data_IF_402340275181
#
_entry.id   IF_402340275181
#
_cell.length_a   1.000
_cell.length_b   1.000
_cell.length_c   1.000
_cell.angle_alpha   90.00
_cell.angle_beta   90.00
_cell.angle_gamma   90.00
#
_symmetry.space_group_name_H-M   'P 1'
#
loop_
_entity.id
_entity.type
_entity.pdbx_description
1 polymer ?
#
# COMPACT_ATOMS: atom_id res chain seq x y z
N UNK A 1 -14.98 -1.43 -10.89
CA UNK A 1 -15.24 -0.35 -10.12
C UNK A 1 -14.69 0.62 -10.93
N UNK A 2 -15.62 1.90 -10.11
CA UNK A 2 -15.93 3.25 -10.74
C UNK A 2 -15.19 4.16 -10.66
N UNK A 3 -16.27 5.39 -10.51
CA UNK A 3 -15.33 6.62 -9.31
C UNK A 3 -16.16 6.29 -8.26
N UNK A 4 -15.43 6.55 -6.62
CA UNK A 4 -16.50 6.86 -5.46
C UNK A 4 -16.26 8.19 -5.11
N UNK A 5 -17.49 8.35 -4.02
CA UNK A 5 -17.15 9.62 -3.83
C UNK A 5 -16.11 9.65 -2.56
N UNK A 6 -15.13 10.82 -2.05
CA UNK A 6 -14.27 11.34 -1.07
C UNK A 6 -14.43 10.27 0.12
N UNK A 7 -13.39 10.24 0.95
CA UNK A 7 -13.72 9.28 1.86
C UNK A 7 -12.39 8.67 2.70
N UNK A 8 -12.42 8.49 3.85
CA UNK A 8 -11.20 7.92 4.92
C UNK A 8 -11.47 6.61 5.63
N UNK A 9 -12.70 6.01 5.37
CA UNK A 9 -13.13 5.16 5.91
C UNK A 9 -12.80 3.95 5.20
N UNK A 10 -11.61 2.74 5.55
CA UNK A 10 -10.95 1.76 4.86
C UNK A 10 -12.03 0.80 3.56
N UNK A 11 -13.63 0.77 4.33
CA UNK A 11 -15.01 -0.02 3.55
C UNK A 11 -14.56 1.61 2.20
N UNK A 12 -14.77 2.43 2.32
CA UNK A 12 -15.18 3.05 1.01
C UNK A 12 -13.78 3.01 0.06
N UNK A 13 -12.47 2.22 0.27
CA UNK A 13 -11.78 2.36 -0.30
C UNK A 13 -11.46 0.34 -1.15
N UNK A 14 -11.47 -0.35 -0.54
CA UNK A 14 -12.02 -1.59 -0.68
C UNK A 14 -10.60 -1.93 0.05
N UNK A 15 -10.17 -1.33 1.19
CA UNK A 15 -8.95 -1.72 1.86
C UNK A 15 -9.06 -2.77 2.75
N UNK A 16 -8.69 -3.77 2.80
CA UNK A 16 -8.55 -5.55 3.19
C UNK A 16 -6.87 -5.61 3.92
N UNK A 17 -7.10 -5.29 5.08
CA UNK A 17 -5.81 -5.70 6.04
C UNK A 17 -6.08 -7.27 6.54
N UNK A 18 -5.59 -8.34 5.63
CA UNK A 18 -5.49 -9.58 6.14
C UNK A 18 -4.60 -10.26 7.50
N UNK A 19 -4.21 -9.10 7.66
CA UNK A 19 -2.42 -9.80 8.59
C UNK A 19 -2.21 -8.57 9.68
N UNK A 20 -1.78 -8.98 11.21
CA UNK A 20 -1.01 -7.96 12.19
C UNK A 20 0.11 -6.94 11.68
N UNK A 21 0.92 -7.29 10.34
CA UNK A 21 1.76 -6.28 10.33
C UNK A 21 1.56 -5.58 9.36
N UNK A 22 0.63 -5.31 9.00
CA UNK A 22 -0.43 -3.79 8.27
C UNK A 22 -1.41 -3.55 9.18
N UNK A 23 -1.51 -3.93 10.68
CA UNK A 23 -2.34 -3.36 11.38
C UNK A 23 -2.65 -1.81 12.12
N UNK A 24 -3.68 -1.02 11.61
CA UNK A 24 -3.42 0.14 11.95
C UNK A 24 -3.07 1.10 10.26
N UNK A 25 -2.96 -0.02 9.06
CA UNK A 25 -2.72 1.28 8.25
C UNK A 25 -4.00 1.95 7.81
N UNK A 26 -4.26 3.19 6.89
CA UNK A 26 -5.23 4.05 6.85
C UNK A 26 -5.22 4.50 5.01
N UNK A 27 -6.50 4.55 4.69
CA UNK A 27 -6.37 5.31 3.55
C UNK A 27 -7.36 6.71 3.70
N UNK A 28 -7.08 7.74 2.44
CA UNK A 28 -7.81 8.46 2.01
C UNK A 28 -7.99 8.61 0.68
N UNK A 29 -9.08 9.24 -0.20
CA UNK A 29 -9.57 9.52 -1.35
C UNK A 29 -10.19 11.00 -1.46
N UNK A 30 -9.79 11.46 -2.43
CA UNK A 30 -10.75 13.16 -2.76
C UNK A 30 -10.47 12.77 -4.12
N UNK A 31 -11.99 13.09 -4.69
CA UNK A 31 -12.34 12.87 -5.80
C UNK A 31 -11.67 13.75 -7.09
N UNK A 32 -11.89 14.89 -6.59
CA UNK A 32 -11.41 16.17 -7.29
C UNK A 32 -9.88 16.22 -6.52
N UNK A 33 -8.49 15.58 -6.80
CA UNK A 33 -7.37 16.14 -6.97
C UNK A 33 -6.28 15.95 -7.86
N UNK A 34 -4.99 16.38 -7.66
CA UNK A 34 -4.20 16.37 -8.15
C UNK A 34 -3.51 15.52 -9.37
N UNK A 35 -4.43 13.65 -8.85
CA UNK A 35 -3.83 12.88 -9.57
C UNK A 35 -2.95 11.98 -8.79
N UNK A 36 -2.72 12.56 -7.68
CA UNK A 36 -1.27 11.85 -6.76
C UNK A 36 -2.18 10.37 -5.99
N UNK A 37 -0.98 9.55 -6.47
CA UNK A 37 -1.56 8.37 -5.39
C UNK A 37 -0.07 8.33 -4.63
N UNK A 38 -0.50 8.60 -3.33
CA UNK A 38 1.02 8.48 -2.48
C UNK A 38 0.61 7.38 -1.47
N UNK A 39 2.36 6.52 -1.48
CA UNK A 39 1.84 5.41 -0.33
C UNK A 39 2.88 5.54 0.43
N UNK A 40 2.78 5.87 1.83
CA UNK A 40 3.43 6.19 2.87
C UNK A 40 3.47 5.26 4.04
N UNK A 41 5.06 4.47 3.87
CA UNK A 41 5.20 3.45 4.82
C UNK A 41 6.10 4.09 6.54
N UNK A 42 4.93 3.31 7.58
CA UNK A 42 5.49 3.50 8.56
C UNK A 42 6.52 2.28 9.40
N UNK A 43 7.75 1.74 9.95
CA UNK A 43 7.82 0.99 10.51
C UNK A 43 8.12 1.02 11.81
N UNK A 44 7.63 -0.06 12.34
CA UNK A 44 8.05 -0.35 13.78
C UNK A 44 8.58 -2.13 13.98
N UNK A 45 8.93 -2.22 13.10
CA UNK A 45 9.67 -3.40 12.26
C UNK A 45 10.87 -2.89 13.32
N UNK A 46 11.92 -4.17 14.13
CA UNK A 46 13.35 -4.06 14.23
C UNK A 46 14.33 -4.24 13.43
N UNK A 47 13.98 -4.42 12.46
CA UNK A 47 14.91 -5.25 11.08
C UNK A 47 14.55 -4.39 10.05
N UNK A 48 15.72 -3.93 8.94
CA UNK A 48 14.66 -4.06 7.32
C UNK A 48 13.99 -4.72 6.87
N UNK A 49 13.08 -4.14 5.91
CA UNK A 49 12.35 -4.91 5.27
C UNK A 49 11.68 -4.70 3.74
N UNK A 50 11.75 -5.34 2.98
CA UNK A 50 10.97 -4.94 1.90
C UNK A 50 9.86 -5.13 1.56
N UNK A 51 8.88 -4.05 0.92
CA UNK A 51 7.56 -4.47 0.56
C UNK A 51 7.39 -4.45 -1.04
N UNK A 52 6.83 -5.07 -1.86
CA UNK A 52 6.53 -5.56 -3.16
C UNK A 52 5.22 -5.05 -3.09
N UNK A 53 5.11 -4.18 -4.20
CA UNK A 53 3.92 -3.85 -4.54
C UNK A 53 3.19 -4.42 -5.95
N UNK A 54 2.64 -5.33 -5.73
CA UNK A 54 1.87 -6.37 -6.71
C UNK A 54 0.83 -5.73 -7.34
N UNK A 55 0.60 -6.18 -8.60
CA UNK A 55 -0.71 -5.86 -9.49
C UNK A 55 -0.61 -7.09 -10.62
N UNK A 56 -2.50 -7.87 -10.67
CA UNK A 56 -2.17 -8.56 -11.53
C UNK A 56 -1.31 -10.28 -11.66
N UNK A 57 -1.05 -10.27 -10.37
CA UNK A 57 0.11 -11.67 -10.89
C UNK A 57 1.63 -11.08 -10.64
N UNK A 58 1.82 -9.42 -11.12
CA UNK A 58 3.17 -8.81 -11.32
C UNK A 58 3.43 -7.39 -10.13
N UNK A 59 5.03 -8.33 -10.09
CA UNK A 59 5.60 -7.14 -9.20
C UNK A 59 5.95 -5.87 -10.25
N UNK A 60 4.92 -4.73 -9.96
CA UNK A 60 5.12 -2.89 -10.48
C UNK A 60 6.24 -2.46 -9.84
N UNK A 61 6.55 -2.42 -8.50
CA UNK A 61 7.15 -1.68 -7.90
C UNK A 61 7.80 -2.18 -6.36
N UNK A 62 9.07 -2.25 -6.00
CA UNK A 62 9.24 -2.34 -4.77
C UNK A 62 9.88 -1.19 -3.60
N UNK A 63 9.40 -1.37 -2.58
CA UNK A 63 10.21 0.00 -1.86
C UNK A 63 10.93 -0.99 -0.19
N UNK A 64 12.39 -0.67 -0.01
CA UNK A 64 12.97 -0.73 1.02
C UNK A 64 12.90 -0.10 2.01
N UNK A 65 12.24 -0.48 3.50
CA UNK A 65 11.85 0.40 4.88
C UNK A 65 13.01 0.04 5.30
N UNK A 66 13.68 0.88 6.26
CA UNK A 66 14.73 0.50 6.91
C UNK A 66 13.94 0.80 8.38
N UNK A 67 14.19 -0.34 9.22
CA UNK A 67 14.04 -0.41 11.16
C UNK A 67 13.57 0.67 11.65
N UNK A 68 12.39 1.18 12.15
CA UNK A 68 11.90 1.96 12.70
C UNK A 68 11.83 3.34 11.95
N UNK A 69 11.98 3.21 10.47
CA UNK A 69 12.22 4.77 9.36
C UNK A 69 10.70 4.77 8.78
N UNK A 70 10.68 5.66 7.69
CA UNK A 70 9.65 5.64 6.85
C UNK A 70 10.25 5.09 5.37
N UNK A 71 9.37 5.26 4.39
CA UNK A 71 9.64 4.63 3.21
C UNK A 71 8.39 5.84 2.03
N UNK A 72 8.46 5.63 1.42
CA UNK A 72 7.74 5.98 -0.19
C UNK A 72 7.53 6.10 -0.97
N UNK A 73 6.47 5.45 -1.70
CA UNK A 73 5.83 5.18 -3.13
C UNK A 73 5.40 6.30 -3.43
N UNK A 74 5.56 7.22 -4.93
CA UNK A 74 4.93 8.17 -5.60
C UNK A 74 4.45 7.74 -6.57
N UNK A 75 3.11 7.77 -6.94
CA UNK A 75 2.30 7.05 -8.50
C UNK A 75 1.52 8.20 -8.67
N UNK A 76 0.46 8.05 -9.80
CA UNK A 76 -0.45 8.77 -10.17
C UNK A 76 -1.97 7.45 -10.31
N UNK A 77 -3.11 8.64 -10.28
CA UNK A 77 -4.34 7.67 -10.97
C UNK A 77 -4.16 7.33 -12.21
N UNK A 78 -3.61 8.57 -13.02
CA UNK A 78 -3.36 7.79 -14.41
C UNK A 78 -3.03 6.36 -14.43
N UNK A 79 -1.61 5.94 -13.71
CA UNK A 79 -0.83 4.64 -13.59
C UNK A 79 -1.65 3.70 -12.85
N UNK A 80 -2.51 4.00 -11.91
CA UNK A 80 -2.98 3.10 -10.92
C UNK A 80 -4.13 2.53 -10.69
N UNK A 81 -5.26 3.99 -11.28
CA UNK A 81 -6.34 3.64 -11.59
C UNK A 81 -7.68 2.76 -11.85
N UNK A 82 -7.83 2.39 -10.88
CA UNK A 82 -9.10 0.96 -11.42
C UNK A 82 -7.71 -0.29 -11.22
N UNK A 83 -6.91 -0.42 -11.25
CA UNK A 83 -5.90 -1.33 -10.59
C UNK A 83 -6.23 -1.88 -8.95
N UNK A 84 -6.21 -2.97 -8.90
CA UNK A 84 -5.63 -3.41 -7.04
C UNK A 84 -4.68 -3.59 -7.04
N UNK A 85 -3.85 -3.53 -6.08
CA UNK A 85 -2.75 -3.12 -5.64
C UNK A 85 -2.71 -4.45 -4.00
N UNK A 86 -1.45 -5.02 -4.52
CA UNK A 86 -1.04 -6.80 -3.02
C UNK A 86 0.02 -5.43 -3.03
N UNK A 87 0.34 -5.68 -1.72
CA UNK A 87 1.81 -4.73 -0.80
C UNK A 87 1.54 -6.33 0.19
N UNK A 88 3.27 -6.77 -0.25
CA UNK A 88 3.75 -7.51 0.82
C UNK A 88 4.79 -7.42 1.34
N UNK A 89 4.71 -7.29 2.83
CA UNK A 89 6.15 -6.86 3.40
C UNK A 89 6.82 -7.88 3.46
N UNK A 90 8.32 -8.62 3.26
CA UNK A 90 9.01 -9.66 3.15
C UNK A 90 10.55 -9.27 3.65
N UNK A 91 11.22 -10.07 4.09
CA UNK A 91 12.43 -10.03 4.56
C UNK A 91 13.32 -11.60 4.00
N UNK A 92 14.61 -11.80 4.07
CA UNK A 92 15.43 -12.59 3.68
C UNK A 92 15.39 -13.18 5.43
N UNK A 93 14.85 -14.84 5.45
CA UNK A 93 15.61 -15.43 6.59
C UNK A 93 17.04 -15.91 6.29
N UNK A 94 16.93 -16.90 7.21
CA UNK A 94 18.35 -17.62 7.51
C UNK A 94 18.97 -17.82 6.38
N UNK A 95 18.35 -19.02 5.15
CA UNK A 95 19.08 -19.66 4.14
C UNK A 95 18.61 -18.20 2.78
N UNK A 96 18.78 -16.87 3.39
CA UNK A 96 17.94 -16.00 1.93
C UNK A 96 16.52 -16.38 1.30
N UNK A 97 15.54 -17.21 1.77
CA UNK A 97 14.79 -17.82 0.91
C UNK A 97 13.55 -16.37 1.21
N UNK A 98 12.89 -15.70 0.29
CA UNK A 98 11.49 -14.81 0.67
C UNK A 98 10.51 -15.60 1.53
N UNK A 99 10.46 -14.74 3.34
CA UNK A 99 8.94 -14.99 4.09
C UNK A 99 8.48 -14.08 4.06
N UNK A 100 6.93 -14.16 3.60
CA UNK A 100 5.87 -13.20 3.56
C UNK A 100 5.27 -13.38 4.54
N UNK A 101 5.88 -13.53 6.06
CA UNK A 101 5.42 -14.07 7.40
C UNK A 101 4.84 -12.62 7.79
N UNK A 102 4.33 -11.73 7.63
CA UNK A 102 3.34 -10.73 8.25
C UNK A 102 2.11 -11.00 7.13
N UNK A 103 2.26 -10.85 5.88
CA UNK A 103 0.81 -10.46 5.46
C UNK A 103 0.61 -9.94 4.12
N UNK A 104 -0.33 -9.90 3.83
CA UNK A 104 -0.43 -8.95 2.29
C UNK A 104 -1.65 -8.04 2.76
N UNK A 105 -1.49 -6.47 2.58
CA UNK A 105 -1.99 -5.55 2.28
C UNK A 105 -3.11 -5.85 1.54
N UNK A 106 -4.09 -5.62 0.89
CA UNK A 106 -4.84 -5.32 -0.56
C UNK A 106 -5.68 -3.81 -0.51
N UNK A 107 -5.86 -3.29 -1.17
CA UNK A 107 -6.27 -1.98 -1.75
C UNK A 107 -6.24 -2.07 -3.24
N UNK A 108 -7.54 -1.81 -3.53
CA UNK A 108 -8.28 -0.95 -5.06
C UNK A 108 -8.25 0.13 -5.26
N UNK A 109 -7.03 0.78 -6.03
CA UNK A 109 -6.86 2.29 -6.90
C UNK A 109 -8.36 3.02 -7.35
N UNK A 110 -8.88 3.95 -6.85
CA UNK A 110 -10.07 4.08 -7.27
C UNK A 110 -9.71 5.62 -8.89
N UNK A 111 -10.49 5.29 -9.64
CA UNK A 111 -10.59 6.32 -11.03
C UNK A 111 -11.20 7.75 -10.85
N UNK A 112 -10.72 8.46 -11.08
CA UNK A 112 -11.62 9.83 -11.25
C UNK A 112 -11.48 10.62 -12.28
N UNK A 113 -12.49 10.77 -13.44
CA UNK A 113 -12.02 12.16 -14.75
C UNK A 113 -11.79 13.47 -13.65
N UNK A 114 -11.71 13.63 -12.70
CA UNK A 114 -11.74 14.77 -12.48
C UNK A 114 -10.24 15.02 -11.30
N UNK A 115 -9.56 13.84 -11.98
CA UNK A 115 -8.14 13.79 -11.31
C UNK A 115 -8.07 12.65 -9.98
N UNK A 116 -8.40 12.48 -9.06
CA UNK A 116 -8.79 12.48 -7.58
C UNK A 116 -6.99 12.41 -7.17
N UNK A 117 -6.99 11.81 -5.71
CA UNK A 117 -6.10 11.69 -5.22
C UNK A 117 -6.24 10.75 -3.86
N UNK A 118 -5.05 9.84 -3.70
CA UNK A 118 -5.22 9.07 -3.12
C UNK A 118 -3.75 8.95 -2.16
N UNK A 119 -4.01 9.04 -0.96
CA UNK A 119 -3.43 8.70 0.21
C UNK A 119 -3.31 7.33 1.18
N UNK A 120 -2.17 6.51 1.23
CA UNK A 120 -2.17 5.29 1.94
C UNK A 120 -1.12 5.17 2.88
N UNK A 121 -1.18 5.50 4.45
CA UNK A 121 -0.97 5.01 5.25
C UNK A 121 -0.32 3.77 5.55
N UNK A 122 0.24 3.50 5.38
CA UNK A 122 0.44 1.65 5.49
C UNK A 122 1.62 1.62 6.85
N UNK A 123 1.30 0.82 8.21
CA UNK A 123 2.05 0.34 8.95
C UNK A 123 2.46 -0.89 8.85
N UNK A 124 3.89 -0.93 8.83
CA UNK A 124 4.74 -1.89 8.65
C UNK A 124 5.00 -2.67 10.54
N UNK A 125 4.41 -3.52 11.12
CA UNK A 125 4.52 -4.20 12.29
C UNK A 125 5.13 -5.02 12.42
N UNK A 126 5.92 -5.35 13.67
CA UNK A 126 7.04 -6.81 13.90
C UNK A 126 5.69 -7.86 13.36
N UNK A 127 6.13 -8.69 12.88
CA UNK A 127 5.64 -10.18 12.37
C UNK A 127 6.42 -10.81 13.20
#
# INVERSE_FOLDING_TARGET
MGEIDDGTEPATLGLNTLQKAFKGTTSSWIKKGDGAVIIKFSSTDTKDVTVNIMSGGDRIDEVDVKAGRTGELNSTVKALGGKTLYLDRWRPGFLGLPGTGGGSLVLWVPRSTQGGHLELKVKLNVS
#
